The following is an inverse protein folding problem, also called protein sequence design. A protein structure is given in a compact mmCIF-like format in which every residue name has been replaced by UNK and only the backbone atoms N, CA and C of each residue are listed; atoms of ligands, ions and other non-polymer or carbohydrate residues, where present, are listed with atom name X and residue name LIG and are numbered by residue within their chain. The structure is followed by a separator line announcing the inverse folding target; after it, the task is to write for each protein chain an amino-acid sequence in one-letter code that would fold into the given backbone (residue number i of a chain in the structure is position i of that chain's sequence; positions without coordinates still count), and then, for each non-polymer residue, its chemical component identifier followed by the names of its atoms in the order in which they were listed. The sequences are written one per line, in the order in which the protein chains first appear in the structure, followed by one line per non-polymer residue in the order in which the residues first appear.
data_IF_369113410497
#
_entry.id   IF_369113410497
#
_cell.length_a   1.000
_cell.length_b   1.000
_cell.length_c   1.000
_cell.angle_alpha   90.00
_cell.angle_beta   90.00
_cell.angle_gamma   90.00
#
_symmetry.space_group_name_H-M   'P 1'
#
loop_
_entity.id
_entity.type
_entity.pdbx_description
1 polymer ?
#
# COMPACT_ATOMS: atom_id res chain seq x y z
N UNK A 1 -23.06 63.82 7.75
CA UNK A 1 -23.97 62.18 7.46
C UNK A 1 -22.78 61.39 7.88
N UNK A 2 -22.86 60.71 8.74
CA UNK A 2 -22.00 59.71 9.57
C UNK A 2 -20.20 59.07 9.08
N UNK A 3 -20.14 59.31 10.21
CA UNK A 3 -19.15 58.56 11.00
C UNK A 3 -18.46 56.44 9.80
N UNK A 4 -17.01 57.11 9.84
CA UNK A 4 -16.59 55.55 10.04
C UNK A 4 -14.65 56.02 10.67
N UNK A 5 -14.72 55.55 11.57
CA UNK A 5 -13.48 55.12 12.55
C UNK A 5 -12.63 53.65 11.96
N UNK A 6 -11.93 53.70 11.45
CA UNK A 6 -10.78 52.13 11.39
C UNK A 6 -9.54 52.39 12.28
N UNK A 7 -9.58 51.86 13.61
CA UNK A 7 -8.79 51.64 14.34
C UNK A 7 -8.02 50.87 13.84
N UNK A 8 -6.43 50.94 13.15
CA UNK A 8 -5.63 49.84 13.11
C UNK A 8 -5.29 49.13 14.66
N UNK A 9 -5.67 47.65 14.42
CA UNK A 9 -5.09 47.10 15.78
C UNK A 9 -3.85 46.66 15.26
N UNK A 10 -2.52 47.27 16.61
CA UNK A 10 -1.36 46.38 16.61
C UNK A 10 -1.66 45.27 16.98
N UNK A 11 -1.13 44.29 16.05
CA UNK A 11 -0.41 43.39 16.34
C UNK A 11 1.02 43.21 17.29
N UNK A 12 0.69 43.00 18.46
CA UNK A 12 1.52 42.22 18.95
C UNK A 12 2.38 41.36 18.46
N UNK A 13 3.47 40.74 18.01
CA UNK A 13 3.85 39.43 17.91
C UNK A 13 4.96 38.91 19.01
N UNK A 14 3.76 38.28 19.67
CA UNK A 14 4.56 37.64 20.70
C UNK A 14 5.48 36.28 19.95
N UNK A 15 6.46 36.80 20.22
CA UNK A 15 7.66 35.25 19.51
C UNK A 15 7.49 34.31 20.68
N UNK A 16 6.95 32.90 20.06
CA UNK A 16 7.09 32.06 20.95
C UNK A 16 8.60 31.61 20.91
N UNK A 17 8.97 30.97 21.34
CA UNK A 17 10.36 30.32 21.37
C UNK A 17 10.39 29.35 20.39
N UNK A 18 10.65 29.23 19.25
CA UNK A 18 11.11 27.92 18.23
C UNK A 18 11.57 26.94 19.24
N UNK A 19 10.56 25.91 19.87
CA UNK A 19 11.08 24.23 20.15
C UNK A 19 11.65 23.85 18.72
N UNK A 20 13.00 23.77 18.79
CA UNK A 20 13.72 23.27 17.94
C UNK A 20 13.57 21.68 17.99
N UNK A 21 13.03 20.38 17.66
CA UNK A 21 13.02 19.61 17.29
C UNK A 21 12.90 18.45 16.15
N UNK A 22 14.24 18.08 15.96
CA UNK A 22 14.37 16.65 15.27
C UNK A 22 13.26 15.69 14.14
N UNK A 23 13.42 15.60 12.79
CA UNK A 23 12.87 15.19 12.00
C UNK A 23 12.07 13.60 12.32
N UNK A 24 11.24 13.30 11.93
CA UNK A 24 9.79 12.15 11.54
C UNK A 24 10.90 10.89 12.42
N UNK A 25 10.95 11.41 13.86
CA UNK A 25 10.33 10.08 14.63
C UNK A 25 8.91 9.86 15.59
N UNK A 26 8.01 9.37 14.64
CA UNK A 26 7.25 8.73 15.82
C UNK A 26 8.32 8.46 16.83
N UNK A 27 7.42 9.08 17.87
CA UNK A 27 8.25 8.79 19.06
C UNK A 27 8.61 7.31 19.55
N UNK A 28 9.37 6.97 19.28
CA UNK A 28 9.64 5.44 19.34
C UNK A 28 9.22 5.38 20.92
N UNK A 29 7.93 4.17 20.64
CA UNK A 29 7.56 3.42 22.11
C UNK A 29 8.30 2.84 22.93
N UNK A 30 9.17 3.18 23.64
CA UNK A 30 10.02 2.09 24.55
C UNK A 30 9.14 2.00 25.92
N UNK A 31 8.93 0.29 25.39
CA UNK A 31 8.53 -0.29 26.59
C UNK A 31 9.29 -1.23 27.11
N UNK A 32 8.95 -1.55 28.64
CA UNK A 32 10.07 -2.06 29.16
C UNK A 32 10.10 -3.61 28.77
N UNK A 33 11.60 -3.73 28.69
CA UNK A 33 11.91 -5.42 28.31
C UNK A 33 10.96 -6.36 28.68
N UNK A 34 10.73 -6.58 29.54
CA UNK A 34 9.61 -7.76 30.59
C UNK A 34 8.47 -7.29 29.87
N UNK A 35 8.01 -6.12 29.70
CA UNK A 35 6.74 -6.29 29.05
C UNK A 35 6.56 -6.96 27.26
N UNK A 36 7.41 -6.60 26.73
CA UNK A 36 8.09 -7.26 25.25
C UNK A 36 7.98 -8.60 25.12
N UNK A 37 9.34 -8.92 25.73
CA UNK A 37 9.42 -10.38 26.27
C UNK A 37 7.81 -10.83 26.69
N UNK A 38 7.20 -11.03 27.25
CA UNK A 38 5.83 -12.00 27.64
C UNK A 38 5.32 -11.61 26.39
N UNK A 39 5.31 -10.40 25.63
CA UNK A 39 4.26 -10.33 24.57
C UNK A 39 4.52 -11.30 23.76
N UNK A 40 5.69 -10.94 23.09
CA UNK A 40 6.26 -11.91 22.22
C UNK A 40 6.45 -13.60 22.47
N UNK A 41 6.54 -14.11 23.70
CA UNK A 41 6.41 -15.24 23.89
C UNK A 41 5.11 -15.57 23.65
N UNK A 42 4.33 -15.07 24.35
CA UNK A 42 2.80 -15.14 24.62
C UNK A 42 1.91 -15.46 23.38
N UNK A 43 2.58 -14.50 21.90
CA UNK A 43 2.01 -14.68 21.16
C UNK A 43 2.87 -15.65 19.87
N UNK A 44 4.11 -15.99 19.98
CA UNK A 44 4.86 -17.10 19.40
C UNK A 44 4.00 -18.30 20.10
N UNK A 45 3.72 -18.53 21.55
CA UNK A 45 3.01 -19.51 21.95
C UNK A 45 2.00 -19.83 21.33
N UNK A 46 0.79 -18.82 21.36
CA UNK A 46 -0.32 -19.42 20.44
C UNK A 46 -0.28 -19.17 19.41
N UNK A 47 0.70 -18.72 18.07
CA UNK A 47 0.82 -18.92 16.72
C UNK A 47 1.05 -20.58 16.79
N UNK A 48 2.16 -21.07 17.48
CA UNK A 48 2.81 -22.17 17.17
C UNK A 48 2.81 -23.38 17.95
N UNK A 49 2.28 -24.18 17.87
CA UNK A 49 2.29 -25.43 18.62
C UNK A 49 3.14 -26.36 18.88
N UNK A 50 3.70 -27.11 19.37
CA UNK A 50 4.77 -28.05 19.55
C UNK A 50 4.68 -29.20 18.13
N UNK A 51 5.72 -29.80 17.73
CA UNK A 51 5.96 -30.18 16.54
C UNK A 51 6.17 -31.58 16.71
N UNK A 52 5.45 -32.83 16.05
CA UNK A 52 6.33 -34.18 15.70
C UNK A 52 7.75 -34.30 15.32
N UNK A 53 8.05 -33.42 14.48
CA UNK A 53 8.91 -33.70 14.11
C UNK A 53 10.15 -32.15 13.64
N UNK A 54 11.47 -31.86 14.71
CA UNK A 54 12.25 -30.63 14.42
C UNK A 54 11.61 -29.55 13.10
N UNK A 55 11.26 -28.37 13.27
CA UNK A 55 11.36 -27.43 12.31
C UNK A 55 12.03 -26.21 12.84
N UNK A 56 12.64 -25.60 12.58
CA UNK A 56 12.92 -23.98 12.50
C UNK A 56 11.84 -23.14 11.65
N UNK A 57 11.78 -21.94 12.62
CA UNK A 57 10.93 -21.16 12.57
C UNK A 57 11.66 -19.96 11.86
N UNK A 58 12.04 -19.56 11.34
CA UNK A 58 12.29 -17.65 10.60
C UNK A 58 11.92 -16.59 11.08
N UNK A 59 12.59 -16.01 12.06
CA UNK A 59 12.21 -14.96 12.46
C UNK A 59 12.86 -13.74 12.37
N UNK A 60 12.62 -12.12 12.01
CA UNK A 60 13.11 -11.52 11.51
C UNK A 60 13.64 -10.38 12.90
N UNK A 61 14.79 -10.28 13.43
CA UNK A 61 15.47 -10.32 15.12
C UNK A 61 14.92 -8.32 14.65
N UNK A 62 14.37 -7.65 14.02
CA UNK A 62 13.86 -6.18 14.09
C UNK A 62 13.32 -5.98 15.73
N UNK A 63 13.72 -5.83 16.26
CA UNK A 63 12.84 -5.78 17.74
C UNK A 63 12.37 -6.33 18.74
N UNK A 64 13.05 -8.03 18.45
CA UNK A 64 13.01 -9.39 18.86
C UNK A 64 14.30 -9.86 19.68
N UNK A 65 14.70 -10.06 21.16
CA UNK A 65 15.25 -10.32 21.25
C UNK A 65 15.34 -12.31 21.71
N UNK A 66 16.54 -12.80 21.70
CA UNK A 66 16.58 -14.52 21.54
C UNK A 66 16.25 -14.59 23.07
N UNK A 67 16.45 -14.16 24.03
CA UNK A 67 15.83 -14.16 25.42
C UNK A 67 14.13 -14.16 25.42
N UNK A 68 13.36 -13.36 24.82
CA UNK A 68 12.19 -13.38 24.35
C UNK A 68 11.70 -14.41 24.11
N UNK A 69 12.56 -15.53 23.29
CA UNK A 69 11.59 -16.52 22.48
C UNK A 69 10.88 -17.52 23.15
N UNK A 70 10.13 -18.45 23.14
CA UNK A 70 9.10 -19.48 24.50
C UNK A 70 10.17 -20.77 23.76
N UNK A 71 10.23 -21.46 24.34
CA UNK A 71 10.83 -22.60 24.28
C UNK A 71 9.63 -23.53 23.79
N UNK A 72 9.34 -24.51 22.64
CA UNK A 72 8.22 -24.93 22.10
C UNK A 72 9.04 -26.47 21.45
N UNK A 73 8.32 -27.71 21.98
CA UNK A 73 8.82 -28.44 21.64
C UNK A 73 8.98 -28.96 20.56
N UNK A 74 10.40 -29.45 19.39
CA UNK A 74 11.06 -29.85 18.27
C UNK A 74 10.18 -28.41 17.52
N UNK A 75 10.29 -27.27 18.02
CA UNK A 75 10.56 -25.88 16.95
C UNK A 75 11.64 -24.86 17.71
N UNK A 76 12.66 -24.59 16.87
CA UNK A 76 13.51 -23.72 16.91
C UNK A 76 13.61 -22.54 16.17
N UNK A 77 13.52 -21.56 17.12
CA UNK A 77 13.11 -19.74 16.30
C UNK A 77 14.61 -19.74 16.16
N UNK A 78 14.98 -18.97 14.64
CA UNK A 78 15.79 -18.81 14.17
C UNK A 78 15.75 -17.59 14.28
N UNK A 79 16.60 -16.49 14.85
CA UNK A 79 16.52 -14.87 14.33
C UNK A 79 17.45 -14.68 13.28
N UNK A 80 16.73 -13.73 12.11
CA UNK A 80 17.53 -13.26 11.61
C UNK A 80 18.47 -11.88 11.46
N UNK A 81 19.54 -11.72 11.28
CA UNK A 81 19.47 -10.20 10.67
C UNK A 81 18.97 -9.37 9.66
N UNK A 82 19.20 -8.51 9.50
CA UNK A 82 18.46 -7.46 8.03
C UNK A 82 18.95 -7.66 6.89
N UNK A 83 20.40 -8.25 6.80
CA UNK A 83 20.90 -8.58 5.73
C UNK A 83 19.94 -10.67 5.31
N UNK A 84 20.52 -11.25 6.37
CA UNK A 84 19.78 -12.56 6.20
C UNK A 84 18.10 -12.45 5.60
N UNK A 85 17.52 -11.45 6.49
CA UNK A 85 16.15 -11.17 6.18
C UNK A 85 15.81 -10.97 4.78
N UNK A 86 17.07 -10.14 4.47
CA UNK A 86 16.59 -9.10 2.56
C UNK A 86 16.92 -10.64 1.77
N UNK A 87 18.21 -11.68 1.96
CA UNK A 87 18.32 -12.64 1.35
C UNK A 87 17.50 -14.02 1.35
N UNK A 88 16.22 -13.87 2.21
CA UNK A 88 15.23 -14.88 2.52
C UNK A 88 14.58 -15.10 1.62
N UNK A 89 14.47 -16.73 0.66
CA UNK A 89 13.64 -17.05 -0.08
C UNK A 89 12.93 -17.73 -0.06
N UNK A 90 12.03 -17.44 1.58
CA UNK A 90 10.94 -17.82 2.38
C UNK A 90 10.78 -17.15 3.14
N UNK A 91 8.87 -17.15 3.05
CA UNK A 91 8.43 -16.70 4.18
C UNK A 91 8.46 -16.56 5.56
N UNK A 92 9.34 -15.32 6.19
CA UNK A 92 9.66 -15.01 7.39
C UNK A 92 8.37 -14.23 7.73
N UNK A 93 8.76 -14.65 9.90
CA UNK A 93 7.95 -14.05 10.88
C UNK A 93 8.45 -13.09 11.19
N UNK A 94 7.59 -11.83 11.42
CA UNK A 94 7.91 -10.69 11.95
C UNK A 94 7.15 -10.10 12.96
N UNK A 95 7.95 -9.10 13.43
CA UNK A 95 6.93 -8.20 14.72
C UNK A 95 6.85 -6.24 14.24
N UNK A 96 5.97 -6.13 13.66
CA UNK A 96 5.98 -4.60 13.87
C UNK A 96 6.51 -4.19 14.91
N UNK A 97 6.70 -2.86 14.80
CA UNK A 97 6.97 -1.67 16.09
C UNK A 97 5.29 -1.61 17.30
N UNK A 98 5.80 -1.96 18.16
CA UNK A 98 4.52 -0.84 19.06
C UNK A 98 3.88 0.39 18.76
N UNK A 99 2.28 0.08 18.53
CA UNK A 99 1.97 1.39 18.73
C UNK A 99 1.05 1.67 19.75
N UNK A 100 1.02 2.68 20.26
CA UNK A 100 0.11 3.07 21.50
C UNK A 100 -1.60 3.72 21.00
N UNK A 101 -2.49 3.10 21.19
CA UNK A 101 -4.05 3.42 21.10
C UNK A 101 -4.46 3.68 22.88
N UNK A 102 -4.59 5.39 22.83
CA UNK A 102 -5.10 5.47 24.35
C UNK A 102 -4.69 4.99 25.73
N UNK A 103 -4.71 3.97 26.29
CA UNK A 103 -4.61 2.97 27.13
C UNK A 103 -4.32 1.70 26.56
N UNK A 104 -3.88 1.52 25.69
CA UNK A 104 -3.60 -0.09 25.06
C UNK A 104 -2.29 0.45 23.87
N UNK A 105 -2.21 -0.59 23.48
CA UNK A 105 -1.32 -1.02 22.56
C UNK A 105 -0.98 -2.19 21.22
N UNK A 106 -0.68 -1.85 20.18
CA UNK A 106 -1.42 -2.71 19.34
C UNK A 106 0.14 -3.13 18.62
N UNK A 107 0.41 -4.11 18.07
CA UNK A 107 1.32 -4.71 17.26
C UNK A 107 1.20 -5.63 16.44
N UNK A 108 1.88 -5.94 15.32
CA UNK A 108 1.75 -7.10 14.37
C UNK A 108 2.38 -8.37 14.72
N UNK A 109 1.89 -9.22 14.50
CA UNK A 109 2.90 -10.36 14.13
C UNK A 109 2.21 -11.14 12.18
N UNK A 110 3.32 -10.88 11.67
CA UNK A 110 3.34 -10.51 10.26
C UNK A 110 4.42 -11.98 9.65
N UNK A 111 3.78 -12.65 8.30
CA UNK A 111 4.31 -13.59 7.56
C UNK A 111 4.36 -13.20 6.62
N UNK A 112 5.79 -13.56 5.76
CA UNK A 112 6.40 -12.78 4.12
C UNK A 112 7.17 -12.09 4.29
N UNK A 113 7.84 -11.35 3.42
CA UNK A 113 8.54 -10.07 3.52
C UNK A 113 8.46 -8.49 3.85
N UNK A 114 8.89 -8.59 5.44
CA UNK A 114 8.86 -7.28 6.12
C UNK A 114 8.71 -6.01 5.46
N UNK A 115 10.11 -6.26 4.36
CA UNK A 115 9.45 -5.10 3.25
C UNK A 115 9.35 -4.95 2.30
N UNK A 116 7.75 -6.06 1.94
CA UNK A 116 7.39 -5.92 0.84
C UNK A 116 6.12 -6.66 0.76
N UNK A 117 6.08 -7.94 0.64
CA UNK A 117 4.70 -8.45 0.69
C UNK A 117 4.60 -9.51 2.08
N UNK A 118 3.58 -9.02 2.80
CA UNK A 118 3.43 -9.63 3.43
C UNK A 118 1.84 -9.90 4.15
N UNK A 119 1.12 -11.09 5.23
CA UNK A 119 0.10 -10.86 5.69
C UNK A 119 0.68 -11.23 7.50
N UNK A 120 -0.71 -10.91 8.03
CA UNK A 120 -0.34 -10.95 9.58
C UNK A 120 -1.35 -10.79 10.80
N UNK A 121 -1.29 -10.90 11.88
CA UNK A 121 -2.08 -10.94 12.77
C UNK A 121 -2.16 -9.63 13.99
N UNK A 122 -3.29 -8.62 13.60
CA UNK A 122 -3.19 -7.85 14.93
C UNK A 122 -3.02 -7.94 16.44
N UNK A 123 -2.20 -7.88 17.61
CA UNK A 123 -2.71 -7.93 18.69
C UNK A 123 -2.52 -6.83 19.73
N UNK A 124 -3.00 -6.76 20.30
CA UNK A 124 -3.38 -5.82 21.32
C UNK A 124 -2.99 -6.05 22.93
N UNK A 125 -2.55 -5.18 23.61
CA UNK A 125 -1.98 -5.91 24.92
C UNK A 125 -2.28 -4.33 25.64
N UNK A 126 -2.36 -4.30 27.23
CA UNK A 126 -2.20 -3.46 27.81
C UNK A 126 -1.76 -3.98 29.24
N UNK A 127 -0.79 -3.22 29.77
CA UNK A 127 0.01 -3.79 30.93
C UNK A 127 -0.51 -3.69 32.00
N UNK A 128 -0.67 -4.08 32.99
CA UNK A 128 -1.66 -4.09 33.95
C UNK A 128 -0.98 -4.23 35.37
N UNK A 129 0.05 -3.73 35.73
CA UNK A 129 0.94 -3.50 36.59
C UNK A 129 2.33 -4.76 36.52
N UNK A 130 2.29 -5.73 37.05
CA UNK A 130 2.98 -7.00 36.34
C UNK A 130 2.25 -7.47 35.47
N UNK A 131 0.99 -7.43 35.08
CA UNK A 131 0.02 -8.85 34.38
C UNK A 131 0.00 -7.99 33.10
N UNK A 132 -0.14 -8.76 32.36
CA UNK A 132 -0.21 -8.10 30.74
C UNK A 132 -1.52 -8.79 30.23
N UNK A 133 -2.50 -8.08 29.81
CA UNK A 133 -3.80 -8.14 28.87
C UNK A 133 -3.14 -8.63 27.88
N UNK A 134 -3.39 -9.95 26.81
CA UNK A 134 -3.20 -9.58 25.75
C UNK A 134 -4.49 -10.57 24.87
N UNK A 135 -4.81 -9.99 23.97
CA UNK A 135 -5.68 -10.82 22.92
C UNK A 135 -5.60 -10.20 21.71
N UNK A 136 -5.93 -11.05 21.02
CA UNK A 136 -5.84 -10.84 19.31
C UNK A 136 -7.04 -10.16 18.84
N UNK A 137 -6.65 -9.17 17.73
CA UNK A 137 -7.92 -8.27 17.36
C UNK A 137 -8.74 -9.55 16.24
N UNK A 138 -9.95 -9.61 16.16
CA UNK A 138 -11.03 -10.14 15.53
C UNK A 138 -11.54 -9.44 14.09
N UNK A 139 -10.67 -9.72 13.24
CA UNK A 139 -10.72 -8.74 11.97
C UNK A 139 -10.37 -9.14 11.19
N UNK A 140 -10.51 -8.00 10.31
CA UNK A 140 -9.23 -8.45 9.04
C UNK A 140 -7.96 -7.95 9.88
N UNK A 141 -6.56 -8.60 9.11
CA UNK A 141 -5.46 -9.13 9.70
C UNK A 141 -4.63 -7.60 8.98
N UNK A 142 -3.44 -7.01 9.34
CA UNK A 142 -2.47 -6.30 9.18
C UNK A 142 -2.36 -7.53 7.65
N UNK A 143 -1.63 -6.43 6.64
CA UNK A 143 -0.98 -7.13 5.47
C UNK A 143 -0.57 -5.76 4.38
N UNK A 144 0.55 -6.09 4.08
CA UNK A 144 1.47 -4.93 3.25
C UNK A 144 1.29 -5.61 2.27
N UNK A 145 0.81 -5.58 1.00
CA UNK A 145 0.92 -5.91 -0.26
C UNK A 145 2.19 -5.31 -0.66
N UNK A 146 2.94 -5.25 -1.37
CA UNK A 146 4.47 -5.09 -2.50
C UNK A 146 3.26 -4.27 -3.62
N UNK A 147 2.27 -3.41 -3.47
CA UNK A 147 1.75 -2.43 -4.15
C UNK A 147 2.98 -1.60 -5.14
N UNK A 148 4.19 -2.36 -5.46
CA UNK A 148 5.57 -1.83 -5.64
C UNK A 148 6.47 -3.02 -5.52
N UNK A 149 6.71 -3.76 -5.79
CA UNK A 149 7.65 -5.33 -5.19
C UNK A 149 8.76 -4.46 -5.43
N UNK A 150 9.71 -5.17 -4.69
CA UNK A 150 11.26 -4.87 -4.45
C UNK A 150 12.05 -5.40 -4.97
N UNK A 151 11.65 -5.92 -6.43
CA UNK A 151 12.62 -6.14 -7.36
C UNK A 151 13.62 -4.89 -7.49
N UNK A 152 14.59 -5.41 -7.41
CA UNK A 152 15.51 -3.74 -8.55
C UNK A 152 15.36 -3.64 -9.61
N UNK A 153 14.68 -2.86 -10.24
CA UNK A 153 14.80 -2.69 -11.53
C UNK A 153 15.78 -1.40 -11.63
N UNK A 154 16.98 -2.03 -11.19
CA UNK A 154 18.32 -1.72 -11.46
C UNK A 154 18.57 -1.21 -13.25
N UNK A 155 17.76 -1.53 -13.91
CA UNK A 155 17.13 -0.59 -15.30
C UNK A 155 17.28 0.54 -15.14
N UNK A 156 17.70 1.39 -16.42
CA UNK A 156 18.13 2.80 -16.23
C UNK A 156 16.44 3.63 -16.23
N UNK A 157 15.72 4.55 -15.59
CA UNK A 157 14.25 4.99 -16.05
C UNK A 157 14.14 4.99 -17.69
N UNK A 158 14.58 4.35 -18.20
CA UNK A 158 14.19 4.37 -19.77
C UNK A 158 13.25 3.89 -20.29
N UNK A 159 12.67 2.37 -20.08
CA UNK A 159 11.67 1.49 -20.76
C UNK A 159 10.64 0.25 -19.97
N UNK A 160 10.20 1.37 -19.07
CA UNK A 160 8.58 0.68 -18.38
C UNK A 160 7.95 -0.01 -20.09
N UNK A 161 8.38 -0.71 -20.72
CA UNK A 161 7.75 -1.24 -21.78
C UNK A 161 6.75 -2.45 -21.35
N UNK A 162 7.42 -3.00 -20.39
CA UNK A 162 7.07 -4.77 -20.32
C UNK A 162 6.34 -5.04 -19.08
N UNK A 163 5.24 -5.84 -19.05
CA UNK A 163 4.11 -6.05 -17.88
C UNK A 163 3.97 -7.82 -18.48
N UNK A 164 5.23 -8.51 -17.85
CA UNK A 164 5.34 -9.75 -18.18
C UNK A 164 4.73 -10.79 -17.53
N UNK A 165 3.09 -10.63 -17.01
CA UNK A 165 2.82 -10.98 -16.13
C UNK A 165 1.25 -11.36 -16.33
N UNK A 166 0.89 -10.27 -17.27
CA UNK A 166 -0.74 -10.01 -17.63
C UNK A 166 -1.39 -11.52 -18.06
N UNK A 167 -2.62 -11.33 -17.19
CA UNK A 167 -3.23 -12.41 -17.03
C UNK A 167 -3.60 -13.05 -18.64
N UNK A 168 -3.74 -14.37 -18.78
CA UNK A 168 -4.37 -14.93 -20.19
C UNK A 168 -5.91 -14.17 -20.93
N UNK A 169 -5.83 -13.80 -21.40
CA UNK A 169 -7.07 -13.08 -22.37
C UNK A 169 -7.15 -11.61 -21.83
N UNK A 170 -6.32 -10.92 -20.86
CA UNK A 170 -5.77 -9.82 -20.83
C UNK A 170 -4.87 -9.11 -20.96
N UNK A 171 -4.35 -9.46 -21.61
CA UNK A 171 -2.91 -9.23 -22.35
C UNK A 171 -2.74 -7.48 -23.48
N UNK A 172 -3.23 -6.35 -22.81
CA UNK A 172 -3.85 -5.48 -23.18
C UNK A 172 -2.25 -4.49 -23.66
N UNK A 173 -1.40 -4.70 -22.79
CA UNK A 173 0.06 -3.92 -22.75
C UNK A 173 0.67 -5.37 -23.80
N UNK A 174 0.98 -6.21 -24.05
CA UNK A 174 1.59 -7.24 -24.80
C UNK A 174 1.57 -7.47 -26.44
N UNK A 175 -0.08 -7.66 -26.79
CA UNK A 175 -0.86 -7.16 -27.89
C UNK A 175 -1.90 -6.79 -28.41
N UNK A 176 -2.31 -5.57 -27.39
CA UNK A 176 -3.90 -4.71 -27.58
C UNK A 176 -2.83 -3.56 -28.04
N UNK A 177 -3.96 -2.64 -28.23
CA UNK A 177 -3.49 -1.08 -28.71
C UNK A 177 -2.62 -0.38 -27.72
N UNK A 178 -2.48 -1.10 -27.19
CA UNK A 178 -1.77 -0.04 -25.91
C UNK A 178 -0.44 -0.58 -25.98
N UNK A 179 0.67 -1.57 -26.95
CA UNK A 179 1.96 -1.54 -26.81
C UNK A 179 2.69 -0.29 -27.32
N UNK A 180 2.24 0.39 -27.82
CA UNK A 180 2.56 1.64 -28.66
C UNK A 180 2.92 2.76 -27.69
N UNK A 181 1.92 2.82 -26.15
CA UNK A 181 2.37 3.58 -25.22
C UNK A 181 3.24 3.08 -24.23
N UNK A 182 4.13 3.91 -23.39
CA UNK A 182 5.11 4.03 -22.60
C UNK A 182 4.82 4.71 -21.61
N UNK A 183 4.99 4.20 -20.15
CA UNK A 183 5.01 5.24 -19.36
C UNK A 183 6.13 6.08 -18.52
N UNK A 184 5.69 6.89 -18.30
CA UNK A 184 6.97 8.04 -18.00
C UNK A 184 7.55 8.85 -19.28
N UNK A 185 6.92 8.42 -20.88
CA UNK A 185 7.57 8.77 -22.11
C UNK A 185 6.29 9.29 -22.33
N UNK A 186 5.32 8.53 -22.81
CA UNK A 186 4.34 8.71 -23.34
C UNK A 186 3.32 10.11 -23.49
N UNK A 187 2.98 11.13 -24.03
CA UNK A 187 2.43 12.63 -23.46
C UNK A 187 0.80 11.76 -24.06
N UNK A 188 0.18 12.71 -23.61
CA UNK A 188 -1.80 12.98 -24.30
C UNK A 188 -1.46 13.47 -26.26
N UNK A 189 -0.59 13.40 -26.48
CA UNK A 189 -0.40 13.48 -27.97
C UNK A 189 -0.09 11.71 -28.66
N UNK A 190 0.44 11.60 -27.43
CA UNK A 190 0.85 9.93 -28.19
C UNK A 190 -0.60 9.00 -27.94
N UNK A 191 -1.29 9.22 -26.94
CA UNK A 191 -2.23 8.76 -26.59
C UNK A 191 -3.78 9.07 -27.53
N UNK A 192 -3.53 10.63 -27.92
CA UNK A 192 -4.60 10.77 -29.31
C UNK A 192 -3.98 9.91 -30.59
N UNK A 193 -2.86 9.74 -30.57
CA UNK A 193 -2.25 9.33 -31.67
C UNK A 193 -2.90 7.54 -31.84
N UNK A 194 -2.55 6.94 -30.48
CA UNK A 194 -2.81 6.10 -30.35
C UNK A 194 -4.56 5.09 -30.62
N UNK A 195 -5.41 6.15 -29.89
CA UNK A 195 -6.61 5.98 -29.24
C UNK A 195 -7.89 6.80 -29.99
N UNK A 196 -7.06 7.74 -30.87
CA UNK A 196 -8.24 8.98 -30.92
C UNK A 196 -8.04 9.93 -30.64
N UNK A 197 -8.56 11.36 -31.54
CA UNK A 197 -8.36 12.49 -30.76
C UNK A 197 -8.79 12.96 -29.43
N UNK A 198 -10.65 12.32 -30.10
CA UNK A 198 -11.12 12.56 -28.14
C UNK A 198 -10.62 11.76 -26.49
N UNK A 199 -9.47 11.06 -26.98
CA UNK A 199 -9.15 10.22 -25.47
C UNK A 199 -8.17 10.82 -25.15
N UNK A 200 -8.70 11.69 -24.23
CA UNK A 200 -7.62 12.43 -23.33
C UNK A 200 -7.45 12.04 -22.23
N UNK A 201 -8.58 11.97 -21.29
CA UNK A 201 -8.43 11.37 -19.86
C UNK A 201 -9.13 9.81 -19.69
N UNK A 202 -9.83 9.72 -20.38
CA UNK A 202 -10.57 8.42 -20.18
C UNK A 202 -11.47 8.55 -21.67
N UNK A 203 -11.86 7.43 -22.14
CA UNK A 203 -12.23 6.95 -23.35
C UNK A 203 -12.56 5.67 -23.42
N UNK A 204 -13.72 4.95 -24.44
CA UNK A 204 -14.12 3.51 -24.82
C UNK A 204 -13.07 3.05 -25.44
N UNK A 205 -12.31 1.85 -25.08
CA UNK A 205 -10.99 1.31 -25.69
C UNK A 205 -12.02 0.37 -26.39
N UNK A 206 -12.71 -0.47 -26.44
CA UNK A 206 -13.29 -1.09 -27.01
C UNK A 206 -14.64 -1.40 -26.58
N UNK A 207 -15.81 -2.26 -27.23
CA UNK A 207 -16.93 -2.55 -26.77
C UNK A 207 -17.38 -3.23 -25.23
N UNK A 208 -16.08 -3.60 -24.56
CA UNK A 208 -15.40 -4.13 -23.15
C UNK A 208 -15.26 -3.25 -22.54
N UNK A 209 -14.65 -2.30 -22.90
CA UNK A 209 -13.51 -1.82 -21.98
C UNK A 209 -13.54 -0.08 -22.14
N UNK A 210 -13.22 0.36 -20.65
CA UNK A 210 -13.54 1.82 -20.64
C UNK A 210 -12.02 1.68 -20.41
N UNK A 211 -10.90 2.95 -21.14
CA UNK A 211 -9.68 3.28 -20.34
C UNK A 211 -9.55 4.49 -20.02
N UNK A 212 -8.69 5.15 -18.04
CA UNK A 212 -8.60 5.92 -18.07
C UNK A 212 -6.70 6.31 -17.96
N UNK A 213 -6.27 7.39 -18.08
CA UNK A 213 -5.25 7.60 -18.02
C UNK A 213 -4.86 8.96 -16.93
N UNK A 214 -3.93 8.53 -15.85
CA UNK A 214 -3.22 9.68 -15.04
C UNK A 214 -2.18 10.22 -15.55
N UNK A 215 -1.65 11.65 -15.45
CA UNK A 215 -0.64 12.23 -15.77
C UNK A 215 0.08 13.00 -14.93
N UNK A 216 1.39 12.54 -15.27
CA UNK A 216 1.99 13.64 -14.02
C UNK A 216 2.39 14.84 -14.14
N UNK A 217 1.54 15.50 -13.06
CA UNK A 217 1.73 16.81 -12.39
C UNK A 217 -0.13 17.41 -12.38
N UNK A 218 -0.82 16.33 -12.50
CA UNK A 218 -2.12 16.70 -12.63
C UNK A 218 -2.77 15.81 -10.68
N UNK A 219 -1.93 15.68 -10.10
CA UNK A 219 -1.98 15.29 -8.74
C UNK A 219 -0.39 15.91 -7.63
N UNK A 220 -0.68 16.35 -6.96
CA UNK A 220 0.08 16.19 -5.62
C UNK A 220 0.14 15.29 -4.80
N UNK A 221 0.92 15.28 -3.81
CA UNK A 221 0.73 14.31 -2.73
C UNK A 221 1.64 14.79 -1.76
N UNK A 222 0.89 14.86 -0.59
CA UNK A 222 0.85 15.81 0.63
C UNK A 222 1.50 14.53 1.50
N UNK A 223 3.05 14.69 2.34
CA UNK A 223 3.40 14.00 3.02
C UNK A 223 3.84 14.85 4.04
N UNK A 224 3.01 14.20 5.31
CA UNK A 224 3.65 14.76 6.83
C UNK A 224 5.25 14.21 6.94
N UNK A 225 5.68 15.71 6.60
CA UNK A 225 7.55 15.15 7.39
C UNK A 225 7.43 16.53 8.81
N UNK A 226 7.99 16.02 9.68
CA UNK A 226 8.39 16.46 10.68
C UNK A 226 6.71 17.52 11.31
N UNK A 227 5.97 17.23 10.87
CA UNK A 227 4.18 18.05 11.45
C UNK A 227 4.11 19.14 10.47
N UNK A 228 4.90 18.84 9.29
CA UNK A 228 4.25 19.87 8.27
C UNK A 228 3.98 19.24 6.74
N UNK A 229 2.64 19.12 6.48
CA UNK A 229 2.32 18.83 5.07
C UNK A 229 3.62 19.15 3.93
N UNK A 230 4.64 18.40 3.78
CA UNK A 230 5.38 18.90 2.73
C UNK A 230 4.15 18.01 1.33
N UNK A 231 4.58 18.96 0.30
CA UNK A 231 3.73 18.45 -1.06
C UNK A 231 4.91 18.25 -2.04
N UNK A 232 4.82 16.76 -2.51
CA UNK A 232 5.59 16.42 -3.43
C UNK A 232 4.71 16.78 -4.95
N UNK A 233 5.59 17.23 -6.37
CA UNK A 233 4.98 17.53 -6.97
C UNK A 233 6.04 16.63 -8.30
N UNK A 234 5.35 16.01 -9.42
CA UNK A 234 6.20 16.00 -10.52
C UNK A 234 7.15 16.60 -11.03
N UNK A 235 8.48 15.73 -11.12
CA UNK A 235 9.73 16.78 -11.19
C UNK A 235 9.49 16.88 -12.73
N UNK A 236 10.06 18.48 -13.33
CA UNK A 236 9.57 19.01 -14.11
C UNK A 236 10.10 18.15 -15.79
N UNK A 237 10.90 17.36 -15.84
CA UNK A 237 11.30 16.36 -16.67
C UNK A 237 10.33 15.35 -17.02
N UNK A 238 9.37 14.98 -15.97
CA UNK A 238 7.96 14.18 -16.81
C UNK A 238 7.05 14.93 -16.49
N UNK A 239 6.84 15.48 -16.16
CA UNK A 239 5.34 17.06 -16.35
C UNK A 239 4.71 16.71 -17.72
N UNK A 240 2.94 15.58 -17.60
CA UNK A 240 2.45 15.58 -18.50
C UNK A 240 2.93 14.25 -19.28
N UNK A 241 3.51 13.38 -18.69
CA UNK A 241 3.68 12.28 -19.03
C UNK A 241 3.27 11.18 -18.59
N UNK A 242 2.41 10.35 -19.23
CA UNK A 242 1.71 9.33 -18.52
C UNK A 242 2.30 8.60 -17.25
N UNK A 243 1.53 8.49 -16.39
CA UNK A 243 1.68 7.94 -15.01
C UNK A 243 1.23 6.88 -14.58
N UNK A 244 0.02 6.39 -15.23
CA UNK A 244 -0.32 5.38 -15.01
C UNK A 244 -1.76 5.12 -15.68
N UNK A 245 -2.45 4.38 -16.46
CA UNK A 245 -3.63 4.15 -16.93
C UNK A 245 -4.62 2.74 -16.16
N UNK A 246 -5.80 2.92 -16.40
CA UNK A 246 -6.60 1.47 -15.99
C UNK A 246 -7.80 1.30 -16.44
N UNK A 247 -8.12 0.50 -16.96
CA UNK A 247 -8.85 -0.63 -17.53
C UNK A 247 -10.19 -0.89 -16.79
N UNK A 248 -11.21 -0.39 -17.02
CA UNK A 248 -12.56 -0.98 -16.46
C UNK A 248 -13.70 -1.81 -17.23
N UNK A 249 -13.90 -2.81 -17.03
CA UNK A 249 -14.79 -3.39 -17.74
C UNK A 249 -16.37 -2.90 -17.93
N UNK A 250 -16.61 -2.71 -18.99
CA UNK A 250 -18.01 -1.89 -19.03
C UNK A 250 -19.63 -2.80 -18.81
N UNK A 251 -18.92 -4.28 -18.07
CA UNK A 251 -19.98 -5.41 -17.97
C UNK A 251 -19.07 -5.76 -16.55
N UNK A 252 -20.13 -6.92 -15.57
CA UNK A 252 -19.34 -7.51 -14.86
C UNK A 252 -18.36 -8.94 -15.22
N UNK A 253 -17.69 -8.85 -14.93
CA UNK A 253 -16.38 -10.09 -15.47
C UNK A 253 -15.97 -10.66 -13.83
N UNK A 254 -16.07 -11.93 -13.93
CA UNK A 254 -15.98 -12.97 -12.68
C UNK A 254 -14.50 -13.72 -12.99
N UNK A 255 -13.83 -13.07 -11.22
CA UNK A 255 -12.46 -13.32 -11.07
C UNK A 255 -12.65 -14.53 -10.00
N UNK A 256 -13.74 -15.42 -9.91
CA UNK A 256 -13.62 -16.25 -8.84
C UNK A 256 -13.00 -17.32 -8.65
N UNK A 257 -12.81 -17.85 -10.63
CA UNK A 257 -12.30 -19.19 -10.66
C UNK A 257 -10.87 -18.51 -11.18
N UNK A 258 -10.18 -17.13 -11.07
CA UNK A 258 -8.73 -16.50 -11.42
C UNK A 258 -7.71 -17.12 -10.23
N UNK A 259 -6.84 -17.84 -10.58
CA UNK A 259 -5.81 -18.16 -10.20
C UNK A 259 -4.95 -17.40 -9.93
N UNK A 260 -4.54 -16.10 -9.34
CA UNK A 260 -3.42 -15.46 -9.70
C UNK A 260 -2.15 -15.89 -8.78
N UNK A 261 -0.90 -15.76 -10.24
CA UNK A 261 0.55 -16.43 -9.96
C UNK A 261 1.45 -15.32 -8.41
N UNK A 262 2.04 -16.59 -8.52
CA UNK A 262 2.72 -16.34 -6.70
C UNK A 262 3.32 -15.25 -7.26
N UNK A 263 3.86 -14.58 -8.27
CA UNK A 263 4.22 -12.95 -8.54
C UNK A 263 3.33 -11.82 -8.34
N UNK A 264 2.07 -11.98 -7.93
CA UNK A 264 1.27 -11.50 -7.08
C UNK A 264 1.40 -10.89 -5.74
N UNK A 265 1.59 -9.77 -5.13
CA UNK A 265 1.35 -10.03 -3.62
C UNK A 265 -0.33 -9.51 -3.87
N UNK A 266 -0.59 -10.13 -2.51
CA UNK A 266 -2.37 -9.72 -2.53
C UNK A 266 -2.74 -8.81 -1.38
N UNK A 267 -2.89 -7.35 -1.17
CA UNK A 267 -3.74 -6.39 -0.40
C UNK A 267 -4.98 -6.24 -0.27
N UNK A 268 -5.77 -6.25 1.20
CA UNK A 268 -6.82 -5.63 0.76
C UNK A 268 -7.25 -3.88 0.72
N UNK A 269 -8.04 -3.72 0.20
CA UNK A 269 -8.47 -2.14 0.30
C UNK A 269 -10.32 -1.76 0.02
N UNK A 270 -9.67 -0.56 0.04
CA UNK A 270 -11.35 0.39 -0.32
C UNK A 270 -10.96 1.30 -1.37
N UNK A 271 -12.30 1.46 -2.27
CA UNK A 271 -12.52 2.28 -3.66
C UNK A 271 -13.43 2.80 -3.20
N UNK A 272 -13.61 4.26 -3.52
CA UNK A 272 -15.10 4.80 -3.55
C UNK A 272 -15.12 5.17 -5.09
N UNK A 273 -15.90 4.58 -5.82
CA UNK A 273 -16.31 5.15 -7.32
C UNK A 273 -17.27 6.29 -7.50
N UNK A 274 -17.53 7.55 -7.82
CA UNK A 274 -18.15 8.35 -7.97
C UNK A 274 -18.58 8.59 -9.18
N UNK A 275 -20.00 8.50 -9.66
CA UNK A 275 -20.25 9.08 -11.14
C UNK A 275 -20.58 10.53 -10.64
N UNK A 276 -20.26 11.45 -11.95
CA UNK A 276 -20.77 12.61 -12.57
C UNK A 276 -21.49 13.25 -11.95
N UNK A 277 -23.16 12.45 -11.78
CA UNK A 277 -23.82 12.84 -10.88
C UNK A 277 -24.22 13.06 -9.39
N UNK A 278 -22.87 12.85 -8.64
CA UNK A 278 -23.02 12.39 -7.50
C UNK A 278 -23.38 11.56 -6.82
N UNK A 279 -23.80 10.03 -7.64
CA UNK A 279 -23.63 8.80 -7.24
C UNK A 279 -22.73 8.09 -6.76
N UNK A 280 -22.72 7.04 -5.37
CA UNK A 280 -21.46 6.22 -5.55
C UNK A 280 -21.73 5.42 -4.85
N UNK A 281 -20.90 4.28 -5.35
CA UNK A 281 -20.54 3.22 -4.66
C UNK A 281 -19.05 2.82 -4.31
N UNK A 282 -18.68 2.46 -2.76
CA UNK A 282 -18.02 1.99 -2.30
C UNK A 282 -18.02 0.38 -2.35
N UNK A 283 -16.70 -0.28 -2.76
CA UNK A 283 -15.91 -1.47 -2.79
C UNK A 283 -14.65 -1.86 -2.05
N UNK A 284 -15.17 -2.89 -0.99
CA UNK A 284 -13.85 -3.60 -0.33
C UNK A 284 -13.27 -4.41 -1.53
N UNK A 285 -12.20 -4.32 -1.65
CA UNK A 285 -11.30 -5.19 -2.70
C UNK A 285 -10.07 -5.64 -2.06
N UNK A 286 -10.06 -6.90 -3.23
CA UNK A 286 -8.47 -7.56 -3.03
C UNK A 286 -7.92 -7.33 -4.20
N UNK A 287 -6.90 -6.50 -3.83
CA UNK A 287 -5.90 -5.96 -4.84
C UNK A 287 -4.82 -7.18 -5.36
N UNK A 288 -4.36 -7.33 -6.37
CA UNK A 288 -3.47 -7.99 -6.83
C UNK A 288 -2.30 -7.39 -7.52
N UNK A 289 -1.35 -7.40 -7.34
CA UNK A 289 -0.35 -6.44 -7.84
C UNK A 289 1.38 -7.33 -7.74
N UNK A 290 1.87 -7.08 -8.89
CA UNK A 290 3.19 -7.44 -9.40
C UNK A 290 4.30 -6.66 -9.05
N UNK A 291 5.69 -6.60 -10.02
CA UNK A 291 6.80 -5.99 -9.25
C UNK A 291 6.98 -4.94 -10.94
N UNK A 292 6.18 -5.45 -11.77
CA UNK A 292 6.26 -4.54 -12.61
C UNK A 292 5.08 -3.14 -12.68
N UNK A 293 4.57 -3.27 -11.51
CA UNK A 293 3.05 -2.57 -11.63
C UNK A 293 1.70 -2.66 -12.03
N UNK A 294 1.58 -3.74 -12.33
CA UNK A 294 0.50 -4.31 -12.91
C UNK A 294 -0.05 -4.75 -11.91
N UNK A 295 -1.50 -4.31 -11.44
CA UNK A 295 -2.42 -4.71 -10.37
C UNK A 295 -3.96 -5.08 -10.84
N UNK A 296 -4.66 -6.21 -10.37
CA UNK A 296 -6.03 -6.43 -10.57
C UNK A 296 -6.97 -5.75 -9.14
N UNK A 297 -7.70 -5.41 -9.26
CA UNK A 297 -8.81 -5.01 -8.38
C UNK A 297 -9.78 -5.95 -8.63
N UNK A 298 -10.50 -6.78 -7.49
CA UNK A 298 -11.21 -7.48 -7.47
C UNK A 298 -12.25 -7.06 -6.33
N UNK A 299 -12.78 -7.03 -6.50
CA UNK A 299 -14.33 -7.10 -5.38
C UNK A 299 -14.66 -7.76 -4.40
N UNK A 300 -14.20 -7.71 -2.93
CA UNK A 300 -14.72 -8.53 -1.76
C UNK A 300 -16.08 -8.43 -1.52
N UNK A 301 -17.03 -7.37 -2.36
CA UNK A 301 -18.66 -6.93 -1.97
C UNK A 301 -18.62 -5.50 -1.65
N UNK A 302 -19.71 -5.10 -1.57
CA UNK A 302 -20.34 -3.72 -1.42
C UNK A 302 -20.00 -3.35 -0.09
N UNK A 303 -19.18 -2.08 -0.04
CA UNK A 303 -19.68 -1.18 1.27
C UNK A 303 -20.66 -0.64 1.58
N UNK A 304 -20.96 0.46 0.83
CA UNK A 304 -22.48 1.21 0.95
C UNK A 304 -22.40 1.78 -0.60
N UNK A 305 -23.31 1.92 -1.22
CA UNK A 305 -23.72 2.41 -2.78
C UNK A 305 -25.26 3.24 -2.47
N UNK A 306 -24.82 4.20 -3.42
CA UNK A 306 -26.15 5.10 -3.53
C UNK A 306 -26.82 4.52 -4.98
N UNK A 307 -26.18 3.95 -5.55
CA UNK A 307 -26.72 2.73 -6.90
C UNK A 307 -27.82 1.87 -6.43
N UNK A 308 -29.09 2.07 -7.14
CA UNK A 308 -29.59 0.77 -7.31
C UNK A 308 -29.47 -0.81 -7.91
N UNK A 309 -28.63 -0.77 -8.54
CA UNK A 309 -28.28 -2.35 -8.97
C UNK A 309 -26.41 -1.84 -9.18
N UNK A 310 -25.45 -1.78 -8.27
CA UNK A 310 -24.16 -1.56 -7.74
C UNK A 310 -24.08 -2.28 -9.27
N UNK A 311 -22.65 -1.99 -9.55
CA UNK A 311 -21.96 -2.83 -10.92
C UNK A 311 -21.20 -3.82 -10.60
N UNK A 312 -20.78 -4.24 -9.54
CA UNK A 312 -20.02 -5.50 -9.29
C UNK A 312 -20.42 -5.96 -7.93
N UNK A 313 -20.65 -7.54 -8.05
CA UNK A 313 -20.82 -8.30 -6.62
C UNK A 313 -19.83 -8.42 -6.10
N UNK A 314 -19.38 -9.52 -5.35
CA UNK A 314 -18.17 -10.30 -4.97
C UNK A 314 -17.86 -11.19 -6.05
N UNK A 315 -16.67 -11.06 -5.75
CA UNK A 315 -15.82 -11.75 -7.11
C UNK A 315 -15.38 -11.11 -8.37
N UNK A 316 -15.69 -9.95 -8.38
CA UNK A 316 -15.96 -9.40 -9.76
C UNK A 316 -14.85 -8.38 -9.84
N UNK A 317 -14.12 -8.58 -11.17
CA UNK A 317 -13.11 -7.44 -11.36
C UNK A 317 -13.53 -5.93 -11.26
N UNK A 318 -12.91 -4.95 -10.54
CA UNK A 318 -13.19 -3.60 -10.65
C UNK A 318 -12.68 -2.97 -11.96
N UNK A 319 -11.48 -3.18 -11.60
CA UNK A 319 -10.17 -2.73 -12.86
C UNK A 319 -8.71 -2.95 -13.02
N UNK A 320 -8.21 -3.24 -13.83
CA UNK A 320 -6.97 -3.61 -14.19
C UNK A 320 -6.12 -2.16 -14.28
N UNK A 321 -5.29 -2.00 -13.28
CA UNK A 321 -4.41 -0.47 -13.00
C UNK A 321 -2.64 -1.30 -14.00
N UNK A 322 -2.27 -0.77 -14.49
CA UNK A 322 -1.24 -0.13 -15.24
C UNK A 322 0.03 1.03 -14.31
N UNK A 323 0.81 0.36 -13.76
CA UNK A 323 1.28 2.25 -12.62
C UNK A 323 3.33 1.64 -13.18
N UNK A 324 3.43 2.94 -12.90
CA UNK A 324 4.88 2.74 -12.75
C UNK A 324 5.11 2.27 -11.20
N UNK A 325 6.38 1.68 -10.84
CA UNK A 325 6.76 0.93 -9.82
C UNK A 325 7.08 1.73 -8.59
N UNK A 326 6.42 1.99 -6.92
CA UNK A 326 7.11 2.87 -6.12
C UNK A 326 7.86 3.34 -6.33
N UNK A 327 9.35 2.47 -6.34
CA UNK A 327 10.58 2.88 -6.60
C UNK A 327 11.26 3.98 -7.38
N UNK A 328 10.67 3.78 -8.59
CA UNK A 328 10.66 4.37 -9.66
C UNK A 328 9.85 6.02 -9.76
N UNK A 329 8.82 5.51 -8.93
CA UNK A 329 7.43 6.89 -8.54
C UNK A 329 8.58 7.91 -7.64
N UNK A 330 9.38 7.55 -6.40
CA UNK A 330 9.66 8.24 -5.78
C UNK A 330 11.08 9.16 -6.42
N UNK A 331 11.61 8.70 -7.10
CA UNK A 331 12.55 9.33 -7.95
C UNK A 331 12.10 9.89 -9.09
N UNK A 332 10.58 10.35 -9.30
CA UNK A 332 10.21 11.38 -10.08
C UNK A 332 9.06 12.08 -9.50
N UNK A 333 9.43 12.45 -8.61
CA UNK A 333 7.89 13.23 -7.73
C UNK A 333 9.66 13.96 -6.64
N UNK A 334 9.53 15.13 -6.33
CA UNK A 334 9.90 16.28 -5.71
C UNK A 334 9.74 17.40 -5.05
N UNK A 335 9.90 17.64 -3.83
CA UNK A 335 9.11 18.53 -2.66
C UNK A 335 8.83 19.98 -3.52
N UNK A 336 7.44 20.11 -3.61
CA UNK A 336 7.22 21.64 -4.13
C UNK A 336 8.27 22.38 -3.01
N UNK A 337 8.60 23.40 -3.95
CA UNK A 337 9.81 24.45 -3.41
C UNK A 337 9.09 25.86 -2.87
#
# INVERSE_FOLDING_TARGET
MKLKIAGSLLFLLLSLPAAAQNGDQTPKISLPENVMAQVVRRILGWKFAPSKRPKTVLLSGRGVKKEWLPAIANVEFRLLTEDEVRDAKTGIYFFTAPEKEGKTYNLGLGFGDPGCDYTGETWYFRPDGAKIRLWKHVGRGFGGGCGGFRGSTDGPPGELNKYPNELAGYEFFDRGKLKGLKLTVSTREDVRRALGDDCEKSCDLDANWEIGFDYFGETSRGREIGGKTVYYVAAPEVTGRLFAFYLRPKKPLSFDRIVFPRQFGRAGGYVCLFSGDGRGTSYGYDSHTDRYGLEYRVSVGIGSTTEKKPLAGKGFLIDIEYRIPSKLEEKMFVPEK
#
